data_IF_187388674655
#
_entry.id   IF_187388674655
#
_cell.length_a   1.000
_cell.length_b   1.000
_cell.length_c   1.000
_cell.angle_alpha   90.00
_cell.angle_beta   90.00
_cell.angle_gamma   90.00
#
_symmetry.space_group_name_H-M   'P 1'
#
loop_
_entity.id
_entity.type
_entity.pdbx_description
1 polymer ?
#
# COMPACT_ATOMS: atom_id res chain seq x y z
N UNK A 1 33.73 -49.00 -8.94
CA UNK A 1 34.54 -49.08 -10.25
C UNK A 1 33.38 -48.83 -11.20
N UNK A 2 33.14 -47.66 -11.99
CA UNK A 2 34.56 -46.23 -12.25
C UNK A 2 33.68 -45.24 -13.04
N UNK A 3 33.52 -44.07 -12.40
CA UNK A 3 34.22 -42.76 -12.98
C UNK A 3 33.46 -42.25 -14.19
N UNK A 4 32.62 -41.12 -13.93
CA UNK A 4 33.05 -39.52 -13.54
C UNK A 4 33.15 -39.20 -15.15
N UNK A 5 32.80 -37.78 -15.35
CA UNK A 5 32.78 -36.98 -15.98
C UNK A 5 31.87 -36.14 -16.53
N UNK A 6 31.16 -35.46 -16.31
CA UNK A 6 30.96 -34.01 -17.73
C UNK A 6 30.98 -32.89 -16.80
N UNK A 7 31.53 -32.03 -16.98
CA UNK A 7 32.09 -30.69 -16.38
C UNK A 7 31.00 -29.19 -16.26
N UNK A 8 31.66 -28.96 -14.65
CA UNK A 8 30.84 -27.42 -14.63
C UNK A 8 30.85 -26.73 -15.65
N UNK A 9 29.83 -26.12 -15.78
CA UNK A 9 29.89 -24.72 -16.51
C UNK A 9 29.07 -24.02 -15.61
N UNK A 10 29.75 -23.20 -14.95
CA UNK A 10 29.06 -22.17 -13.73
C UNK A 10 29.77 -20.76 -14.64
N UNK A 11 29.11 -19.75 -15.47
CA UNK A 11 29.07 -18.55 -15.59
C UNK A 11 29.83 -17.17 -14.75
N UNK A 12 31.32 -17.25 -15.49
CA UNK A 12 32.30 -16.52 -15.17
C UNK A 12 31.41 -14.81 -14.13
N UNK A 13 31.69 -14.89 -12.70
CA UNK A 13 31.66 -13.82 -12.16
C UNK A 13 32.38 -12.73 -13.20
N UNK A 14 31.75 -11.73 -13.74
CA UNK A 14 32.42 -10.23 -14.00
C UNK A 14 32.86 -9.71 -12.84
N UNK A 15 34.38 -9.62 -13.04
CA UNK A 15 35.20 -8.81 -12.36
C UNK A 15 35.46 -7.67 -13.29
N UNK A 16 34.88 -6.68 -13.56
CA UNK A 16 35.60 -5.18 -14.58
C UNK A 16 36.79 -4.42 -13.05
N UNK A 17 38.03 -4.71 -13.46
CA UNK A 17 39.53 -4.10 -13.01
C UNK A 17 38.90 -2.92 -13.20
N UNK A 18 38.90 -1.92 -12.12
CA UNK A 18 39.08 -0.52 -11.99
C UNK A 18 40.99 -0.14 -13.05
N UNK A 19 40.90 0.70 -13.52
CA UNK A 19 42.08 1.46 -13.99
C UNK A 19 41.53 2.79 -15.06
N UNK A 20 41.33 3.72 -14.73
CA UNK A 20 41.90 5.28 -15.41
C UNK A 20 41.15 5.47 -16.31
N UNK A 21 40.46 6.86 -15.73
CA UNK A 21 40.35 8.24 -16.70
C UNK A 21 41.25 8.53 -17.50
N UNK A 22 40.87 8.34 -19.03
CA UNK A 22 41.03 9.37 -20.15
C UNK A 22 39.95 10.12 -20.63
N UNK A 23 40.16 12.07 -20.06
CA UNK A 23 39.30 12.78 -20.75
C UNK A 23 39.70 12.23 -22.26
N UNK A 24 38.27 12.72 -22.92
CA UNK A 24 38.41 13.54 -24.33
C UNK A 24 37.01 13.54 -25.21
N UNK A 25 36.27 14.50 -24.94
CA UNK A 25 35.36 15.12 -25.83
C UNK A 25 34.67 14.12 -26.88
N UNK A 26 33.32 13.58 -26.72
CA UNK A 26 32.07 14.06 -27.61
C UNK A 26 30.65 13.00 -27.38
N UNK A 27 29.97 14.00 -27.51
CA UNK A 27 28.21 13.63 -27.24
C UNK A 27 28.26 12.32 -27.42
N UNK A 28 27.94 12.28 -25.95
CA UNK A 28 26.90 11.15 -25.69
C UNK A 28 25.84 11.27 -24.79
N UNK A 29 24.44 10.67 -25.69
CA UNK A 29 23.31 10.36 -25.55
C UNK A 29 23.36 9.98 -24.17
N UNK A 30 22.88 10.94 -23.19
CA UNK A 30 22.59 10.17 -21.04
C UNK A 30 21.25 9.53 -21.54
N UNK A 31 21.41 8.57 -21.19
CA UNK A 31 20.42 7.57 -21.37
C UNK A 31 19.97 7.83 -19.33
N UNK A 32 18.88 8.50 -19.39
CA UNK A 32 18.33 9.19 -17.90
C UNK A 32 17.37 7.78 -17.59
N UNK A 33 18.04 7.19 -16.60
CA UNK A 33 17.30 6.15 -15.70
C UNK A 33 16.58 6.55 -14.47
N UNK A 34 15.90 6.92 -13.75
CA UNK A 34 14.53 7.14 -13.26
C UNK A 34 14.99 6.15 -11.83
N UNK A 35 16.22 5.86 -11.33
CA UNK A 35 16.30 5.56 -9.75
C UNK A 35 15.74 6.77 -8.63
N UNK A 36 15.16 6.51 -7.81
CA UNK A 36 14.00 7.24 -7.08
C UNK A 36 14.58 7.76 -5.89
N UNK A 37 15.97 8.33 -5.97
CA UNK A 37 17.17 8.61 -4.95
C UNK A 37 17.83 9.96 -5.24
N UNK A 38 18.09 9.83 -6.40
CA UNK A 38 18.56 11.56 -6.97
C UNK A 38 17.81 12.57 -7.46
N UNK A 39 17.56 13.18 -6.80
CA UNK A 39 17.21 14.95 -6.75
C UNK A 39 17.82 15.79 -8.47
N UNK A 40 17.11 15.06 -9.34
CA UNK A 40 18.05 16.20 -10.86
C UNK A 40 17.73 17.24 -10.52
N UNK A 41 19.00 18.58 -10.51
CA UNK A 41 19.07 19.52 -10.61
C UNK A 41 18.33 20.48 -11.25
N UNK A 42 16.66 21.22 -10.84
CA UNK A 42 16.13 21.52 -11.85
C UNK A 42 14.83 20.97 -11.39
N UNK A 43 14.85 20.40 -10.93
CA UNK A 43 13.24 19.28 -10.67
C UNK A 43 13.25 19.57 -9.45
N UNK A 44 11.94 20.45 -9.16
CA UNK A 44 11.21 20.90 -7.90
C UNK A 44 11.05 19.44 -6.52
N UNK A 45 11.53 19.45 -5.46
CA UNK A 45 11.46 19.09 -4.27
C UNK A 45 10.18 18.67 -3.62
N UNK A 46 10.03 17.90 -2.99
CA UNK A 46 8.05 17.67 -2.82
C UNK A 46 7.78 18.62 -2.03
N UNK A 47 8.60 19.30 -1.10
CA UNK A 47 8.63 20.08 -0.56
C UNK A 47 7.86 21.68 -0.57
N UNK A 48 8.57 22.00 -2.20
CA UNK A 48 8.15 22.84 -3.13
C UNK A 48 6.83 22.40 -4.23
N UNK A 49 6.57 21.00 -4.29
CA UNK A 49 5.56 20.80 -4.82
C UNK A 49 3.86 20.95 -4.24
N UNK A 50 4.06 21.41 -2.74
CA UNK A 50 2.80 21.66 -1.78
C UNK A 50 2.89 23.21 -2.28
N UNK A 51 2.53 23.28 -3.20
CA UNK A 51 1.89 25.05 -3.29
C UNK A 51 1.04 25.10 -2.99
N UNK A 52 0.45 26.22 -2.45
CA UNK A 52 -1.56 26.90 -2.22
C UNK A 52 -2.35 25.95 -3.37
N UNK A 53 -3.19 24.95 -2.91
CA UNK A 53 -4.37 24.73 -4.05
C UNK A 53 -5.36 26.16 -4.12
N UNK A 54 -4.53 26.72 -5.58
CA UNK A 54 -5.66 27.31 -5.69
C UNK A 54 -7.11 27.09 -6.35
N UNK A 55 -7.79 26.88 -5.48
CA UNK A 55 -9.29 26.67 -5.69
C UNK A 55 -9.98 26.83 -7.30
N UNK A 56 -8.50 27.01 -8.35
CA UNK A 56 -9.39 26.90 -9.72
C UNK A 56 -8.86 25.09 -10.24
N UNK A 57 -10.09 24.74 -9.71
CA UNK A 57 -10.92 23.50 -10.32
C UNK A 57 -10.67 23.70 -11.58
N UNK A 58 -10.17 23.26 -12.85
CA UNK A 58 -10.46 23.37 -13.97
C UNK A 58 -12.08 23.61 -14.95
N UNK A 59 -12.14 24.53 -15.12
CA UNK A 59 -13.81 24.35 -15.77
C UNK A 59 -13.98 22.67 -16.47
N UNK A 60 -13.40 22.20 -16.98
CA UNK A 60 -13.53 20.63 -17.39
C UNK A 60 -13.16 19.95 -16.42
N UNK A 61 -13.27 19.87 -15.26
CA UNK A 61 -13.16 19.14 -13.93
C UNK A 61 -14.20 19.25 -13.23
N UNK A 62 -14.60 20.37 -13.07
CA UNK A 62 -16.22 20.53 -12.86
C UNK A 62 -17.38 20.17 -13.92
N UNK A 63 -17.03 20.24 -15.08
CA UNK A 63 -17.91 20.15 -15.78
C UNK A 63 -18.22 18.11 -15.85
N UNK A 64 -16.91 17.91 -16.37
CA UNK A 64 -16.76 16.06 -15.74
C UNK A 64 -17.69 15.45 -14.30
N UNK A 65 -17.49 16.33 -13.74
CA UNK A 65 -17.98 15.96 -11.96
C UNK A 65 -19.61 16.09 -12.44
N UNK A 66 -19.84 17.40 -12.67
CA UNK A 66 -21.67 17.54 -12.96
C UNK A 66 -22.48 16.44 -13.62
N UNK A 67 -21.60 16.17 -14.79
CA UNK A 67 -22.08 15.27 -16.20
C UNK A 67 -22.07 13.59 -15.25
N UNK A 68 -21.25 13.29 -14.18
CA UNK A 68 -21.31 12.04 -13.52
C UNK A 68 -20.40 11.26 -14.56
N UNK A 69 -19.40 12.01 -15.59
CA UNK A 69 -18.39 11.50 -16.32
C UNK A 69 -17.30 10.46 -15.71
N UNK A 70 -16.99 9.74 -15.99
CA UNK A 70 -15.48 8.77 -15.66
C UNK A 70 -14.10 10.00 -15.45
N UNK A 71 -13.63 10.11 -14.62
CA UNK A 71 -12.42 10.86 -14.27
C UNK A 71 -10.86 9.81 -14.86
N UNK A 72 -10.74 9.97 -16.16
CA UNK A 72 -9.33 8.46 -15.97
C UNK A 72 -8.30 10.01 -15.65
N UNK A 73 -6.91 8.93 -14.34
CA UNK A 73 -6.05 9.72 -14.15
C UNK A 73 -5.45 8.63 -13.88
N UNK A 74 -3.62 8.71 -13.85
CA UNK A 74 -2.32 7.94 -13.94
C UNK A 74 -1.82 8.36 -12.96
N UNK A 75 -1.64 7.18 -11.82
CA UNK A 75 -1.01 7.49 -10.74
C UNK A 75 0.37 7.34 -10.41
N UNK A 76 1.22 7.76 -9.56
CA UNK A 76 2.61 7.74 -9.83
C UNK A 76 3.20 7.36 -7.92
N UNK A 77 2.56 8.13 -7.18
CA UNK A 77 2.61 8.12 -6.16
C UNK A 77 1.25 7.49 -4.81
N UNK A 78 1.46 6.97 -3.88
CA UNK A 78 0.38 6.89 -2.48
C UNK A 78 1.20 7.11 -1.40
N UNK A 79 0.67 7.98 -0.47
CA UNK A 79 0.81 8.22 1.27
C UNK A 79 -0.81 7.84 1.77
N UNK A 80 -0.29 7.31 3.13
CA UNK A 80 -1.19 6.80 3.61
C UNK A 80 -1.33 8.16 5.13
N UNK A 81 -2.27 8.39 5.47
CA UNK A 81 -2.25 9.50 6.50
C UNK A 81 -3.15 9.11 7.91
N UNK A 82 -3.10 9.64 8.65
CA UNK A 82 -4.05 9.49 9.45
C UNK A 82 -4.57 11.13 10.26
N UNK A 83 -5.77 11.26 9.53
CA UNK A 83 -6.87 12.60 10.04
C UNK A 83 -7.36 12.76 10.83
N UNK A 84 -8.01 14.06 12.07
CA UNK A 84 -8.84 14.06 12.76
C UNK A 84 -9.76 14.88 12.48
N UNK A 85 -11.10 14.20 12.28
CA UNK A 85 -12.20 15.27 11.87
C UNK A 85 -12.93 15.40 13.39
N UNK A 86 -13.41 16.20 13.91
CA UNK A 86 -13.88 16.02 14.53
C UNK A 86 -13.16 15.37 16.27
N UNK A 87 -12.02 15.74 15.97
CA UNK A 87 -11.48 14.72 17.53
C UNK A 87 -11.76 13.12 17.11
N UNK A 88 -12.20 12.65 15.97
CA UNK A 88 -12.34 11.59 15.05
C UNK A 88 -11.18 11.08 14.56
N UNK A 89 -10.17 9.81 14.65
CA UNK A 89 -9.20 9.78 13.69
C UNK A 89 -9.62 8.80 12.48
N UNK A 90 -9.62 9.69 11.15
CA UNK A 90 -9.86 9.00 9.92
C UNK A 90 -8.70 8.38 9.38
N UNK A 91 -8.43 7.54 8.78
CA UNK A 91 -7.77 6.57 7.43
C UNK A 91 -7.73 7.40 6.43
N UNK A 92 -6.60 7.87 6.19
CA UNK A 92 -7.21 8.70 4.32
C UNK A 92 -5.98 8.43 3.93
N UNK A 93 -6.20 7.39 2.27
CA UNK A 93 -5.30 7.37 1.54
C UNK A 93 -5.24 8.70 0.62
N UNK A 94 -4.16 8.97 0.13
CA UNK A 94 -4.03 10.03 -1.04
C UNK A 94 -2.82 9.28 -2.21
N UNK A 95 -4.23 9.21 -3.27
CA UNK A 95 -2.82 9.20 -4.67
C UNK A 95 -2.94 9.87 -5.06
N UNK A 96 -1.37 10.41 -5.59
CA UNK A 96 -0.62 11.32 -6.27
C UNK A 96 -0.78 11.05 -7.94
N UNK A 97 -0.86 11.72 -8.77
CA UNK A 97 -1.41 11.52 -10.03
C UNK A 97 -1.14 12.65 -11.18
N UNK A 98 -1.41 12.70 -12.36
CA UNK A 98 -2.08 13.16 -13.47
C UNK A 98 -3.15 13.15 -13.83
N UNK A 99 -4.07 13.82 -14.46
CA UNK A 99 -5.09 13.51 -15.18
C UNK A 99 -4.60 13.45 -16.71
N UNK A 100 -5.38 12.84 -17.48
CA UNK A 100 -5.18 12.61 -19.54
C UNK A 100 -4.61 14.08 -19.91
N UNK A 101 -4.96 15.06 -19.01
CA UNK A 101 -4.52 16.62 -20.06
C UNK A 101 -3.20 16.77 -19.28
N UNK A 102 -2.43 16.43 -18.54
CA UNK A 102 -1.83 16.24 -18.00
C UNK A 102 -1.27 17.36 -16.36
N UNK A 103 -2.69 18.22 -16.02
CA UNK A 103 -2.76 18.28 -14.89
C UNK A 103 -2.61 17.70 -13.95
N UNK A 104 -1.84 17.97 -12.45
CA UNK A 104 -1.85 16.95 -11.30
C UNK A 104 -3.24 16.92 -10.49
N UNK A 105 -3.42 15.96 -9.83
CA UNK A 105 -4.47 15.58 -9.35
C UNK A 105 -4.11 14.95 -8.39
N UNK A 106 -4.69 14.68 -7.01
CA UNK A 106 -4.53 14.18 -5.67
C UNK A 106 -6.47 13.68 -5.33
N UNK A 107 -6.70 12.38 -5.68
CA UNK A 107 -7.22 11.54 -5.08
C UNK A 107 -7.49 11.43 -3.51
N UNK A 108 -8.09 11.46 -2.74
CA UNK A 108 -8.16 11.53 -1.42
C UNK A 108 -9.36 10.48 -1.16
N UNK A 109 -9.08 9.21 -0.97
CA UNK A 109 -9.77 8.06 -0.31
C UNK A 109 -9.98 8.01 1.04
N UNK A 110 -11.55 8.11 1.64
CA UNK A 110 -11.85 7.82 3.14
C UNK A 110 -12.80 7.25 3.00
N UNK A 111 -12.95 6.73 4.71
CA UNK A 111 -14.04 5.59 4.79
C UNK A 111 -13.33 4.17 5.02
N UNK A 112 -12.23 4.33 4.69
CA UNK A 112 -11.79 2.91 4.44
C UNK A 112 -11.64 2.47 6.05
N UNK A 113 -12.08 1.31 6.20
CA UNK A 113 -12.09 0.18 7.44
C UNK A 113 -11.01 -0.68 7.67
N UNK A 114 -10.06 -0.56 8.21
CA UNK A 114 -9.03 -1.80 8.26
C UNK A 114 -9.46 -3.27 8.71
N UNK A 115 -9.66 -4.24 8.28
CA UNK A 115 -9.90 -5.66 9.08
C UNK A 115 -8.85 -6.65 8.59
N UNK A 116 -9.21 -7.97 9.56
CA UNK A 116 -8.16 -9.15 9.19
C UNK A 116 -8.94 -10.35 9.26
N UNK A 117 -8.93 -11.16 8.98
CA UNK A 117 -9.55 -12.43 8.77
C UNK A 117 -9.00 -13.67 9.82
N UNK A 118 -10.00 -14.52 10.30
CA UNK A 118 -9.27 -15.75 11.45
C UNK A 118 -9.94 -16.78 11.21
N UNK A 119 -9.40 -17.87 10.58
CA UNK A 119 -9.99 -19.39 10.11
C UNK A 119 -10.62 -19.37 11.60
N UNK A 120 -11.98 -20.30 11.05
CA UNK A 120 -12.69 -20.39 12.27
C UNK A 120 -12.11 -21.94 12.35
N UNK A 121 -12.01 -22.51 12.97
CA UNK A 121 -11.77 -24.40 13.44
C UNK A 121 -12.22 -24.96 13.37
N UNK A 122 -12.42 -26.48 12.18
CA UNK A 122 -13.06 -26.84 11.32
C UNK A 122 -13.90 -27.83 12.51
N UNK A 123 -13.67 -27.90 14.14
CA UNK A 123 -14.19 -28.62 15.01
C UNK A 123 -14.65 -27.44 16.10
N UNK A 124 -14.82 -26.16 15.43
CA UNK A 124 -15.41 -25.23 16.63
C UNK A 124 -16.59 -24.69 16.11
N UNK A 125 -17.85 -24.09 16.99
CA UNK A 125 -18.52 -23.21 16.37
C UNK A 125 -18.11 -22.08 16.30
N UNK A 126 -18.73 -21.34 15.72
CA UNK A 126 -18.37 -19.59 15.24
C UNK A 126 -18.72 -18.68 16.46
N UNK A 127 -20.12 -19.47 17.36
CA UNK A 127 -19.91 -18.89 18.47
C UNK A 127 -19.21 -18.92 19.49
N UNK A 128 -18.27 -20.28 19.67
CA UNK A 128 -17.96 -20.61 20.58
C UNK A 128 -16.31 -20.30 20.43
N UNK A 129 -16.24 -20.21 19.20
CA UNK A 129 -15.08 -19.73 18.49
C UNK A 129 -14.69 -17.70 18.95
N UNK A 130 -15.45 -17.37 18.47
CA UNK A 130 -15.49 -15.84 18.92
C UNK A 130 -15.42 -15.47 20.51
N UNK A 131 -16.08 -16.23 21.22
CA UNK A 131 -16.16 -15.89 22.51
C UNK A 131 -14.54 -16.57 23.19
N UNK A 132 -13.78 -17.23 22.43
CA UNK A 132 -12.19 -17.10 22.62
C UNK A 132 -11.26 -15.59 21.76
N UNK A 133 -11.82 -15.75 20.79
CA UNK A 133 -10.95 -14.09 20.27
C UNK A 133 -11.54 -13.44 21.07
N UNK A 134 -13.33 -12.71 21.61
CA UNK A 134 -13.27 -11.76 22.47
C UNK A 134 -12.46 -11.82 23.68
N UNK A 135 -11.87 -12.41 24.41
CA UNK A 135 -11.37 -13.09 25.73
C UNK A 135 -9.84 -12.22 25.10
N UNK A 136 -9.51 -12.58 24.02
CA UNK A 136 -8.11 -12.10 23.59
C UNK A 136 -7.80 -11.06 23.35
N UNK A 137 -9.30 -10.31 22.16
CA UNK A 137 -9.19 -8.61 22.31
C UNK A 137 -9.55 -7.85 23.60
N UNK A 138 -10.11 -8.43 24.52
CA UNK A 138 -10.31 -7.50 26.04
C UNK A 138 -9.20 -7.68 27.02
N UNK A 139 -8.34 -8.76 26.60
CA UNK A 139 -6.74 -8.60 27.11
C UNK A 139 -6.07 -7.86 27.36
N UNK A 140 -5.98 -7.85 25.43
CA UNK A 140 -5.07 -6.92 24.98
C UNK A 140 -4.51 -5.17 25.61
N UNK A 141 -3.48 -4.78 25.63
CA UNK A 141 -3.25 -3.61 26.05
C UNK A 141 -2.22 -3.01 24.97
N UNK A 142 -2.93 -1.67 24.21
CA UNK A 142 -1.79 -0.86 23.96
C UNK A 142 -0.65 -0.53 24.35
N UNK A 143 0.16 0.13 24.13
CA UNK A 143 1.55 0.92 24.31
C UNK A 143 1.35 1.34 25.98
N UNK A 144 0.40 1.74 26.26
CA UNK A 144 -0.27 2.97 26.74
C UNK A 144 -0.79 2.59 27.96
N UNK A 145 -1.14 1.05 27.82
CA UNK A 145 -1.69 -0.20 28.96
C UNK A 145 -3.43 0.57 28.56
N UNK A 146 -3.82 0.92 27.84
CA UNK A 146 -5.45 0.92 27.33
C UNK A 146 -5.72 -0.36 26.68
N UNK A 147 -6.93 -0.61 27.33
CA UNK A 147 -8.07 -2.06 26.96
C UNK A 147 -8.50 -1.63 25.26
N UNK A 148 -8.95 -2.19 24.72
CA UNK A 148 -9.59 -2.63 23.26
C UNK A 148 -11.29 -2.28 23.52
N UNK A 149 -11.53 -0.86 23.17
CA UNK A 149 -12.75 -1.16 23.43
C UNK A 149 -13.71 -2.12 22.47
N UNK A 150 -14.20 -2.86 22.90
CA UNK A 150 -15.58 -3.61 21.87
C UNK A 150 -16.38 -3.26 21.45
N UNK A 151 -16.94 -2.00 22.24
CA UNK A 151 -18.11 -1.67 21.23
C UNK A 151 -17.52 -1.16 20.15
N UNK A 152 -16.10 -0.96 19.45
CA UNK A 152 -16.26 -0.63 18.41
C UNK A 152 -16.01 -1.23 17.25
N UNK A 153 -15.63 -2.91 17.63
CA UNK A 153 -15.30 -3.83 17.25
C UNK A 153 -16.67 -4.89 16.57
N UNK A 154 -16.24 -4.81 14.92
CA UNK A 154 -17.87 -5.11 14.00
C UNK A 154 -16.90 -6.67 14.14
N UNK A 155 -17.92 -7.19 13.62
CA UNK A 155 -17.44 -8.63 13.41
C UNK A 155 -18.20 -9.39 12.06
N UNK A 156 -17.72 -10.07 11.58
CA UNK A 156 -18.70 -10.44 10.12
C UNK A 156 -18.03 -12.10 9.94
N UNK A 157 -18.81 -12.59 9.30
CA UNK A 157 -19.15 -14.67 8.94
C UNK A 157 -18.70 -14.19 7.89
N UNK A 158 -17.65 -15.15 7.31
CA UNK A 158 -16.95 -15.12 5.68
C UNK A 158 -16.60 -16.37 5.09
N UNK A 159 -16.73 -16.92 4.34
CA UNK A 159 -16.37 -17.95 3.30
C UNK A 159 -15.48 -17.63 2.51
N UNK A 160 -13.78 -18.24 3.09
CA UNK A 160 -13.01 -17.83 1.90
C UNK A 160 -11.82 -19.26 1.25
N UNK A 161 -11.60 -18.57 0.51
CA UNK A 161 -10.10 -20.38 0.03
C UNK A 161 -8.76 -19.52 0.75
N UNK A 162 -8.43 -21.09 2.04
CA UNK A 162 -6.71 -20.52 2.60
C UNK A 162 -6.13 -20.68 1.56
N UNK A 163 -5.01 -19.24 1.84
CA UNK A 163 -4.00 -19.11 0.62
C UNK A 163 -3.29 -20.21 0.53
N UNK A 164 -2.76 -21.36 1.59
CA UNK A 164 -1.96 -22.46 1.85
C UNK A 164 -2.46 -23.37 1.97
N UNK A 165 -1.86 -24.45 0.75
CA UNK A 165 -2.12 -25.60 0.71
C UNK A 165 -3.45 -25.76 -0.57
N UNK A 166 -4.01 -26.71 -1.11
CA UNK A 166 -4.57 -27.36 -1.48
C UNK A 166 -6.12 -27.21 -1.14
N UNK A 167 -7.05 -26.18 -1.35
CA UNK A 167 -8.48 -26.79 -0.54
C UNK A 167 -9.86 -26.94 -1.55
N UNK A 168 -10.18 -27.73 -1.88
CA UNK A 168 -11.30 -27.89 -2.59
C UNK A 168 -12.86 -27.05 -2.51
N UNK A 169 -12.79 -26.64 -1.28
CA UNK A 169 -13.38 -26.34 -0.42
C UNK A 169 -13.47 -24.47 0.17
N UNK A 170 -14.13 -23.81 0.43
CA UNK A 170 -14.15 -22.41 0.88
C UNK A 170 -13.91 -22.77 2.40
N UNK A 171 -13.16 -22.18 3.04
CA UNK A 171 -13.59 -22.67 4.74
C UNK A 171 -13.95 -21.30 5.85
N UNK A 172 -14.46 -21.24 6.48
CA UNK A 172 -15.20 -20.21 6.97
C UNK A 172 -14.34 -19.08 8.27
N UNK A 173 -14.28 -17.91 7.79
CA UNK A 173 -13.48 -17.18 8.54
C UNK A 173 -14.25 -16.07 9.61
N UNK A 174 -13.68 -15.74 10.30
CA UNK A 174 -14.14 -14.77 11.18
C UNK A 174 -13.26 -13.24 10.89
N UNK A 175 -14.15 -12.58 10.21
CA UNK A 175 -13.57 -10.64 10.00
C UNK A 175 -13.45 -10.13 10.73
N UNK A 176 -12.74 -9.33 11.47
CA UNK A 176 -12.71 -8.53 12.85
C UNK A 176 -12.53 -7.53 12.08
N UNK A 177 -13.36 -6.17 11.89
CA UNK A 177 -12.90 -4.29 12.03
C UNK A 177 -12.88 -3.67 13.03
N UNK A 178 -11.69 -3.06 12.66
CA UNK A 178 -11.36 -2.30 13.71
C UNK A 178 -11.67 -1.05 13.67
N UNK A 179 -11.72 0.16 14.68
CA UNK A 179 -11.28 1.71 14.26
C UNK A 179 -10.14 1.87 14.23
N UNK A 180 -10.11 2.99 13.09
CA UNK A 180 -8.96 3.20 13.27
C UNK A 180 -8.04 4.19 14.23
N UNK A 181 -8.08 3.78 15.43
CA UNK A 181 -8.34 4.40 16.53
C UNK A 181 -6.53 4.77 16.78
N UNK A 182 -5.96 5.62 17.24
CA UNK A 182 -4.60 5.18 18.13
C UNK A 182 -4.26 4.48 19.21
N UNK A 183 -3.34 3.32 18.86
CA UNK A 183 -2.75 2.82 19.56
C UNK A 183 -2.12 3.27 20.54
#
# INVERSE_FOLDING_TARGET
>A
MTQSDFFEDAPALFHPEAEKEKTSSKRSGRVIRYGGESYLAGISARDKLAMRNDESSTLTLKVEIANRRDIPFVSYDIEEAKEYINKIPHYVLRIYGHLINGQKAVVTITGIKVFFDIRVPENLSIPKFWSKIKGILTTGKDNQGNRVNMNLIRRECIKAYPIRGYHAEKKSYLRIIAPNKDI
#
